data_IF_402827810130
#
_entry.id   IF_402827810130
#
_cell.length_a   1.000
_cell.length_b   1.000
_cell.length_c   1.000
_cell.angle_alpha   90.00
_cell.angle_beta   90.00
_cell.angle_gamma   90.00
#
_symmetry.space_group_name_H-M   'P 1'
#
loop_
_entity.id
_entity.type
_entity.pdbx_description
1 polymer ?
#
# COMPACT_ATOMS: atom_id res chain seq x y z
N UNK A 1 -20.30 -4.57 -6.37
CA UNK A 1 -19.83 -3.21 -6.05
C UNK A 1 -18.94 -3.07 -7.40
N UNK A 2 -19.38 -2.01 -8.00
CA UNK A 2 -17.91 -1.73 -9.27
C UNK A 2 -17.73 -0.43 -9.21
N UNK A 3 -16.21 -0.33 -9.11
CA UNK A 3 -15.57 1.04 -9.09
C UNK A 3 -15.45 1.76 -10.00
N UNK A 4 -16.10 2.82 -9.89
CA UNK A 4 -16.19 3.74 -10.56
C UNK A 4 -15.42 4.13 -11.60
N UNK A 5 -13.79 3.56 -11.02
CA UNK A 5 -13.00 4.20 -11.93
C UNK A 5 -11.99 2.66 -11.88
N UNK A 6 -12.46 1.81 -11.84
CA UNK A 6 -11.49 0.68 -12.07
C UNK A 6 -10.98 0.33 -13.41
N UNK A 7 -11.72 0.66 -14.39
CA UNK A 7 -11.30 0.64 -15.65
C UNK A 7 -10.04 1.88 -16.15
N UNK A 8 -9.82 2.95 -15.45
CA UNK A 8 -8.98 3.82 -15.61
C UNK A 8 -7.52 2.94 -14.72
N UNK A 9 -6.96 2.39 -15.35
CA UNK A 9 -5.35 2.13 -15.09
C UNK A 9 -4.49 2.59 -14.83
N UNK A 10 -3.15 3.41 -13.90
CA UNK A 10 -2.45 3.73 -14.06
C UNK A 10 -1.34 2.95 -14.49
N UNK A 11 -0.15 3.11 -14.55
CA UNK A 11 1.26 2.96 -14.57
C UNK A 11 1.68 3.38 -13.22
N UNK A 12 1.82 2.51 -12.69
CA UNK A 12 3.21 3.05 -11.50
C UNK A 12 4.49 2.91 -11.40
N UNK A 13 5.61 3.73 -10.88
CA UNK A 13 6.61 3.32 -10.85
C UNK A 13 6.91 3.49 -9.65
N UNK A 14 8.20 2.94 -8.94
CA UNK A 14 8.97 2.71 -7.47
C UNK A 14 9.85 2.36 -7.43
N UNK A 15 10.78 2.39 -6.18
CA UNK A 15 12.11 2.07 -6.03
C UNK A 15 11.87 1.22 -4.65
N UNK A 16 12.44 -0.29 -4.80
CA UNK A 16 12.42 -0.67 -3.82
C UNK A 16 13.75 0.08 -2.67
N UNK A 17 13.18 0.11 -1.24
CA UNK A 17 13.44 0.58 -0.38
C UNK A 17 14.43 0.23 1.46
N UNK A 18 13.47 -1.02 0.86
CA UNK A 18 14.00 -1.63 1.99
C UNK A 18 13.47 -2.97 1.89
N UNK A 19 14.56 -3.94 1.87
CA UNK A 19 13.58 -5.18 1.82
C UNK A 19 13.86 -6.12 3.87
N UNK A 20 12.57 -6.98 4.37
CA UNK A 20 12.50 -7.53 5.04
C UNK A 20 12.23 -8.81 5.09
N UNK A 21 12.28 -9.67 5.66
CA UNK A 21 12.09 -11.62 5.52
C UNK A 21 10.84 -12.11 5.45
N UNK A 22 9.91 -10.96 4.93
CA UNK A 22 8.52 -11.38 4.97
C UNK A 22 7.83 -10.15 3.87
N UNK A 23 8.46 -8.61 3.74
CA UNK A 23 8.09 -7.50 3.12
C UNK A 23 9.04 -6.83 2.35
N UNK A 24 8.32 -6.15 1.38
CA UNK A 24 8.80 -5.44 0.91
C UNK A 24 8.37 -3.87 1.03
N UNK A 25 9.72 -3.03 0.75
CA UNK A 25 8.99 -1.39 0.42
C UNK A 25 9.78 -0.99 -0.75
N UNK A 26 8.45 -0.60 -1.03
CA UNK A 26 8.61 0.84 -1.96
C UNK A 26 8.34 2.09 -2.24
N UNK A 27 8.96 2.95 -1.98
CA UNK A 27 8.84 4.29 -2.84
C UNK A 27 8.29 4.42 -4.07
N UNK A 28 7.17 5.49 -3.89
CA UNK A 28 6.56 5.57 -5.28
C UNK A 28 7.45 6.61 -5.78
N UNK A 29 8.04 6.79 -7.37
CA UNK A 29 8.28 7.80 -7.81
C UNK A 29 7.04 9.01 -8.10
N UNK A 30 8.03 10.04 -7.93
CA UNK A 30 6.82 11.24 -8.01
C UNK A 30 6.36 11.73 -6.66
N UNK A 31 7.07 11.25 -5.61
CA UNK A 31 6.55 11.51 -4.35
C UNK A 31 5.09 11.25 -4.08
N UNK A 32 4.69 10.33 -4.67
CA UNK A 32 3.06 9.88 -4.18
C UNK A 32 3.34 8.65 -2.84
N UNK A 33 4.02 8.69 -2.49
CA UNK A 33 4.12 8.00 -0.79
C UNK A 33 4.90 6.84 -0.93
N UNK A 34 4.90 5.67 0.28
CA UNK A 34 5.60 4.78 0.69
C UNK A 34 4.40 3.72 0.36
N UNK A 35 4.82 2.24 0.13
CA UNK A 35 4.05 1.23 -0.39
C UNK A 35 4.91 -0.12 0.40
N UNK A 36 4.26 -0.81 1.54
CA UNK A 36 4.62 -1.79 1.67
C UNK A 36 4.08 -2.95 1.50
N UNK A 37 4.18 -4.12 0.67
CA UNK A 37 3.65 -5.52 0.27
C UNK A 37 4.42 -6.37 0.66
N UNK A 38 3.60 -7.60 1.00
CA UNK A 38 4.75 -9.12 1.10
C UNK A 38 4.83 -9.56 -0.04
N UNK A 39 6.40 -9.96 0.41
CA UNK A 39 7.42 -10.59 -0.60
C UNK A 39 6.18 -11.43 -1.99
N UNK A 40 5.43 -12.24 -1.34
CA UNK A 40 4.15 -13.45 -1.94
C UNK A 40 3.40 -11.95 -3.35
N UNK A 41 3.23 -11.11 -2.61
CA UNK A 41 2.58 -10.17 -4.06
C UNK A 41 3.70 -9.95 -5.40
N UNK A 42 4.95 -9.74 -5.47
CA UNK A 42 6.42 -9.69 -6.13
C UNK A 42 6.43 -10.49 -6.73
N UNK A 43 6.62 -10.36 -8.25
CA UNK A 43 6.93 -11.74 -9.43
C UNK A 43 8.18 -11.11 -9.75
N UNK A 44 9.30 -11.71 -9.60
CA UNK A 44 10.23 -11.78 -10.12
C UNK A 44 11.14 -12.22 -10.18
N UNK A 45 12.34 -12.95 -11.38
CA UNK A 45 12.85 -14.57 -11.52
C UNK A 45 14.19 -13.94 -10.84
N UNK A 46 14.60 -12.74 -10.12
CA UNK A 46 15.81 -12.12 -9.92
C UNK A 46 15.64 -12.08 -8.16
N UNK A 47 16.46 -12.13 -7.41
CA UNK A 47 16.60 -12.08 -5.61
C UNK A 47 16.40 -10.62 -5.68
N UNK A 48 15.83 -10.27 -4.75
CA UNK A 48 15.18 -8.43 -4.62
C UNK A 48 16.58 -7.97 -3.66
N UNK A 49 16.76 -6.82 -4.03
CA UNK A 49 17.76 -5.87 -3.64
C UNK A 49 17.08 -4.25 -3.17
N UNK A 50 17.46 -3.99 -2.78
CA UNK A 50 17.48 -2.11 -2.28
C UNK A 50 17.80 -1.94 -3.40
N UNK A 51 17.21 -0.78 -3.92
CA UNK A 51 17.33 0.08 -5.23
C UNK A 51 16.69 -0.19 -6.54
N UNK A 52 16.08 -1.84 -6.38
CA UNK A 52 15.70 -2.07 -7.90
C UNK A 52 14.33 -1.13 -7.58
N UNK A 53 14.21 -1.36 -9.43
CA UNK A 53 13.28 -0.10 -9.84
C UNK A 53 11.97 -1.61 -10.23
N UNK A 54 10.79 -0.95 -9.35
CA UNK A 54 9.48 -1.70 -9.84
C UNK A 54 8.59 -0.96 -10.43
N UNK A 55 7.30 -1.67 -11.16
CA UNK A 55 6.31 -1.41 -12.13
C UNK A 55 4.90 -1.90 -11.60
N UNK A 56 4.07 -1.00 -11.32
CA UNK A 56 2.87 -1.91 -11.36
C UNK A 56 1.33 -1.11 -11.56
N UNK A 57 0.38 -1.87 -12.31
CA UNK A 57 -0.45 -1.45 -12.59
C UNK A 57 -1.88 -0.76 -11.42
N UNK A 58 -2.22 0.12 -10.69
CA UNK A 58 -3.19 0.48 -10.07
C UNK A 58 -4.44 1.65 -10.32
N UNK A 59 -5.94 1.22 -10.27
CA UNK A 59 -6.89 2.51 -10.34
C UNK A 59 -6.70 3.50 -9.01
N UNK A 60 -7.40 4.38 -9.38
CA UNK A 60 -7.62 5.23 -8.26
C UNK A 60 -8.60 4.81 -7.34
N UNK A 61 -8.49 5.15 -6.03
CA UNK A 61 -8.56 4.60 -4.73
C UNK A 61 -10.09 5.58 -4.13
N UNK A 62 -10.84 4.71 -4.63
CA UNK A 62 -12.10 5.02 -4.09
C UNK A 62 -12.94 4.88 -2.79
N UNK A 63 -13.63 5.78 -2.11
CA UNK A 63 -14.39 5.71 -1.21
C UNK A 63 -15.75 5.27 -1.16
N UNK A 64 -16.05 4.00 -1.10
CA UNK A 64 -17.02 3.25 -1.29
C UNK A 64 -18.29 4.05 -0.39
N UNK A 65 -18.52 4.03 0.50
CA UNK A 65 -19.32 4.76 1.43
C UNK A 65 -19.14 5.72 2.00
N UNK A 66 -19.86 6.74 2.20
CA UNK A 66 -19.69 8.13 3.35
C UNK A 66 -20.19 7.80 4.68
N UNK A 67 -20.62 6.78 5.13
CA UNK A 67 -20.46 6.04 6.81
C UNK A 67 -19.25 5.20 7.03
N UNK A 68 -18.48 6.17 7.89
CA UNK A 68 -17.56 5.51 8.08
C UNK A 68 -17.23 3.64 8.76
N UNK A 69 -16.68 2.97 9.04
CA UNK A 69 -17.00 1.60 9.18
C UNK A 69 -16.38 1.69 10.93
N UNK A 70 -17.47 1.89 11.61
CA UNK A 70 -17.60 1.70 13.61
C UNK A 70 -16.56 0.77 13.57
N UNK A 71 -16.64 -0.27 13.36
CA UNK A 71 -16.02 -1.32 14.04
C UNK A 71 -14.28 -1.03 13.91
N UNK A 72 -14.13 -0.95 12.62
CA UNK A 72 -12.45 0.17 12.47
C UNK A 72 -12.07 1.16 13.58
N UNK A 73 -13.19 1.93 13.22
CA UNK A 73 -12.56 3.31 14.24
C UNK A 73 -12.55 3.40 15.57
N UNK A 74 -13.63 2.05 16.07
CA UNK A 74 -13.57 1.82 17.41
C UNK A 74 -12.04 1.27 17.68
N UNK A 75 -11.72 -0.18 16.53
CA UNK A 75 -10.40 -0.57 16.92
C UNK A 75 -9.20 -0.08 17.03
N UNK A 76 -9.05 1.07 16.17
CA UNK A 76 -7.74 2.25 16.42
C UNK A 76 -7.95 3.03 17.35
N UNK A 77 -9.43 3.82 18.09
CA UNK A 77 -9.26 3.98 19.51
C UNK A 77 -8.58 3.34 20.26
N UNK A 78 -9.29 1.86 20.67
CA UNK A 78 -8.82 1.03 21.61
C UNK A 78 -7.07 1.02 21.65
N UNK A 79 -6.73 0.69 20.15
CA UNK A 79 -5.15 0.85 20.31
C UNK A 79 -4.56 1.76 20.72
N UNK A 80 -5.26 2.73 19.95
CA UNK A 80 -4.38 4.69 20.34
C UNK A 80 -4.41 4.37 22.14
N UNK A 81 -4.87 4.38 22.61
CA UNK A 81 -5.38 4.56 24.35
C UNK A 81 -4.56 3.78 25.10
N UNK A 82 -3.92 2.46 24.10
CA UNK A 82 -3.01 1.20 24.61
C UNK A 82 -1.66 1.98 24.56
N UNK A 83 -1.71 2.66 23.33
CA UNK A 83 -0.33 3.36 22.82
C UNK A 83 0.14 4.81 23.67
N UNK A 84 -0.44 5.05 24.44
CA UNK A 84 -0.57 6.50 25.31
C UNK A 84 -0.68 7.43 24.55
N UNK A 85 -1.63 7.79 23.39
CA UNK A 85 -1.85 8.61 22.29
C UNK A 85 -3.13 9.42 22.69
N UNK A 86 -3.13 9.19 23.69
CA UNK A 86 -4.58 9.75 23.65
C UNK A 86 -4.73 9.67 25.44
#
# INVERSE_FOLDING_TARGET
>A
MDLKYGDKIIEMQGVIVEVHDGCVAVDLKGRLGYLKVPMRMLITDYPLKVGQEVGFKMSFIEVLSEEANEKYVSNIDIRNRKEGKL
#
